data_IF_718028555941
#
_entry.id   IF_718028555941
#
_cell.length_a   1.000
_cell.length_b   1.000
_cell.length_c   1.000
_cell.angle_alpha   90.00
_cell.angle_beta   90.00
_cell.angle_gamma   90.00
#
_symmetry.space_group_name_H-M   'P 1'
#
loop_
_entity.id
_entity.type
_entity.pdbx_description
1 polymer ?
#
# COMPACT_ATOMS: atom_id res chain seq x y z
N UNK A 1 2.80 40.98 42.41
CA UNK A 1 2.69 40.61 41.31
C UNK A 1 1.61 40.23 40.69
N UNK A 2 0.88 40.77 40.06
CA UNK A 2 -0.47 41.18 38.58
C UNK A 2 -0.29 40.24 38.29
N UNK A 3 -1.35 38.71 38.45
CA UNK A 3 -1.15 37.65 37.42
C UNK A 3 -2.62 38.36 36.41
N UNK A 4 -2.06 38.69 35.50
CA UNK A 4 -3.29 39.11 34.31
C UNK A 4 -3.86 37.85 33.77
N UNK A 5 -3.88 37.11 34.65
CA UNK A 5 -4.82 35.59 34.26
C UNK A 5 -6.16 35.70 33.62
N UNK A 6 -6.37 35.56 32.39
CA UNK A 6 -8.30 35.05 32.21
C UNK A 6 -8.24 33.96 33.28
N UNK A 7 -9.74 34.29 33.67
CA UNK A 7 -11.05 33.45 34.76
C UNK A 7 -11.04 32.39 33.81
N UNK A 8 -10.82 32.14 33.15
CA UNK A 8 -11.43 31.13 32.10
C UNK A 8 -10.81 29.39 32.62
N UNK A 9 -11.98 28.56 33.23
CA UNK A 9 -11.70 27.45 33.02
C UNK A 9 -11.48 26.30 32.73
N UNK A 10 -10.73 25.56 32.19
CA UNK A 10 -10.66 24.19 31.21
C UNK A 10 -11.81 23.60 31.85
N UNK A 11 -12.99 23.03 30.61
CA UNK A 11 -14.02 21.96 30.73
C UNK A 11 -13.19 20.75 31.15
N UNK A 12 -12.09 19.78 30.30
CA UNK A 12 -11.79 19.17 30.52
C UNK A 12 -10.61 18.24 31.82
N UNK A 13 -10.27 19.71 32.57
CA UNK A 13 -9.37 19.46 33.54
C UNK A 13 -9.44 20.32 34.91
N UNK A 14 -10.69 21.34 34.50
CA UNK A 14 -10.96 22.23 36.10
C UNK A 14 -9.85 23.62 35.99
N UNK A 15 -8.58 23.52 35.70
CA UNK A 15 -7.97 24.59 35.79
C UNK A 15 -7.77 25.80 34.92
N UNK A 16 -7.41 26.41 35.90
CA UNK A 16 -7.55 28.10 34.48
C UNK A 16 -6.52 27.58 33.51
N UNK A 17 -7.04 28.17 32.57
CA UNK A 17 -6.37 28.10 31.43
C UNK A 17 -5.91 29.16 31.36
N UNK A 18 -4.01 29.45 31.24
CA UNK A 18 -3.40 30.55 30.67
C UNK A 18 -3.41 31.16 29.00
N UNK A 19 -3.66 32.45 28.67
CA UNK A 19 -3.97 32.79 27.44
C UNK A 19 -3.25 32.01 26.27
N UNK A 20 -1.98 31.37 26.56
CA UNK A 20 -0.86 31.55 25.84
C UNK A 20 -1.50 29.62 25.39
N UNK A 21 -2.06 29.19 26.32
CA UNK A 21 -2.28 27.40 26.31
C UNK A 21 -4.03 27.79 25.80
N UNK A 22 -4.56 28.70 26.18
CA UNK A 22 -5.86 28.13 25.92
C UNK A 22 -6.09 28.29 24.15
N UNK A 23 -7.20 27.01 24.00
CA UNK A 23 -7.66 26.63 23.17
C UNK A 23 -9.24 26.82 22.90
N UNK A 24 -9.89 27.55 22.42
CA UNK A 24 -11.74 27.78 22.91
C UNK A 24 -12.29 26.94 21.86
N UNK A 25 -13.20 25.74 21.93
CA UNK A 25 -14.01 25.40 21.03
C UNK A 25 -15.22 24.98 21.51
N UNK A 26 -16.78 25.68 20.64
CA UNK A 26 -18.23 25.98 20.75
C UNK A 26 -17.76 26.94 21.84
N UNK A 27 -17.35 27.56 21.80
CA UNK A 27 -17.21 28.77 23.05
C UNK A 27 -16.63 28.02 24.43
N UNK A 28 -16.14 26.96 24.82
CA UNK A 28 -15.55 26.74 25.67
C UNK A 28 -14.14 26.43 25.62
N UNK A 29 -13.47 27.21 27.03
CA UNK A 29 -12.12 26.62 26.54
C UNK A 29 -11.25 25.54 26.96
N UNK A 30 -10.33 24.99 26.59
CA UNK A 30 -9.74 24.20 26.96
C UNK A 30 -8.04 24.45 26.95
N UNK A 31 -7.19 23.49 27.20
CA UNK A 31 -5.69 23.38 27.25
C UNK A 31 -5.35 22.82 26.32
N UNK A 32 -4.52 23.58 25.25
CA UNK A 32 -4.21 22.32 24.08
C UNK A 32 -3.60 21.01 24.31
N UNK A 33 -3.28 20.85 25.56
CA UNK A 33 -3.06 19.23 26.25
C UNK A 33 -4.46 18.29 26.40
N UNK A 34 -5.19 19.22 26.95
CA UNK A 34 -6.60 18.69 27.02
C UNK A 34 -7.58 18.52 26.07
N UNK A 35 -7.07 19.08 24.78
CA UNK A 35 -7.76 19.03 23.42
C UNK A 35 -7.72 17.58 23.07
N UNK A 36 -8.75 16.58 23.54
CA UNK A 36 -8.50 15.54 23.03
C UNK A 36 -9.82 14.47 22.90
N UNK A 37 -9.75 13.63 21.61
CA UNK A 37 -11.48 12.76 21.47
C UNK A 37 -11.83 12.50 22.55
N UNK A 38 -12.74 12.24 23.34
CA UNK A 38 -13.43 10.98 24.40
C UNK A 38 -13.50 9.85 24.08
N UNK A 39 -12.87 9.19 22.62
CA UNK A 39 -13.08 8.04 22.20
C UNK A 39 -12.11 7.64 22.32
N UNK A 40 -11.17 7.82 21.66
CA UNK A 40 -9.46 7.44 21.39
C UNK A 40 -8.69 8.03 22.08
N UNK A 41 -9.20 9.70 22.72
CA UNK A 41 -7.94 9.93 23.96
C UNK A 41 -6.86 10.74 22.58
N UNK A 42 -7.09 10.78 21.41
CA UNK A 42 -6.38 10.98 20.28
C UNK A 42 -6.37 13.08 20.67
N UNK A 43 -5.12 13.06 20.59
CA UNK A 43 -4.83 14.73 20.52
C UNK A 43 -5.60 14.91 19.18
N UNK A 44 -6.25 16.61 19.01
CA UNK A 44 -7.35 16.98 18.88
C UNK A 44 -6.47 18.15 18.10
N UNK A 45 -6.84 18.63 17.01
CA UNK A 45 -6.66 20.32 16.44
C UNK A 45 -7.75 21.21 16.32
N UNK A 46 -7.78 22.52 15.90
CA UNK A 46 -8.70 23.18 15.44
C UNK A 46 -9.34 23.29 14.27
N UNK A 47 -8.72 22.32 13.25
CA UNK A 47 -9.12 21.78 11.76
C UNK A 47 -9.78 20.72 11.79
N UNK A 48 -9.04 20.00 13.10
CA UNK A 48 -9.88 18.11 13.14
C UNK A 48 -10.62 17.84 14.29
N UNK A 49 -11.59 18.84 14.60
CA UNK A 49 -12.54 18.35 15.38
C UNK A 49 -13.98 18.82 15.41
N UNK A 50 -14.53 17.57 15.85
CA UNK A 50 -16.38 18.02 16.34
C UNK A 50 -16.66 18.11 17.72
N UNK A 51 -17.28 18.87 18.13
CA UNK A 51 -17.87 19.36 19.18
C UNK A 51 -19.32 18.84 19.60
N UNK A 52 -19.99 18.19 20.48
CA UNK A 52 -21.36 17.62 20.65
C UNK A 52 -21.53 17.45 22.24
N UNK A 53 -22.77 19.13 22.55
CA UNK A 53 -22.36 19.28 24.23
C UNK A 53 -21.83 19.37 24.89
N UNK A 54 -20.58 19.87 24.32
CA UNK A 54 -19.38 20.51 24.92
C UNK A 54 -18.19 19.20 25.03
N UNK A 55 -18.37 18.20 24.32
CA UNK A 55 -17.51 17.12 24.52
C UNK A 55 -16.73 17.45 23.08
N UNK A 56 -15.66 16.81 22.84
CA UNK A 56 -14.39 16.79 22.04
C UNK A 56 -14.45 15.46 21.33
N UNK A 57 -14.70 15.65 19.76
CA UNK A 57 -14.63 14.12 19.31
C UNK A 57 -13.83 14.38 17.86
N UNK A 58 -12.97 13.02 17.58
CA UNK A 58 -12.38 13.41 16.19
C UNK A 58 -13.35 12.81 15.05
N UNK A 59 -13.55 13.99 14.15
CA UNK A 59 -14.53 13.44 12.91
C UNK A 59 -14.58 11.82 12.62
N UNK A 60 -13.77 10.98 12.70
CA UNK A 60 -14.43 9.42 12.50
C UNK A 60 -15.45 9.64 13.52
N UNK A 61 -15.06 9.25 14.78
CA UNK A 61 -15.45 8.89 15.91
C UNK A 61 -17.32 9.94 15.87
N UNK A 62 -16.90 11.15 15.93
CA UNK A 62 -18.13 11.78 15.49
C UNK A 62 -18.76 11.47 14.16
N UNK A 63 -18.91 11.12 13.55
CA UNK A 63 -19.67 10.35 12.36
C UNK A 63 -20.09 9.29 13.08
N UNK A 64 -19.30 8.80 13.25
CA UNK A 64 -19.21 6.93 13.90
C UNK A 64 -21.18 7.15 15.21
N UNK A 65 -21.00 7.86 15.92
CA UNK A 65 -21.39 8.51 17.00
C UNK A 65 -23.39 8.94 16.75
N UNK A 66 -22.80 9.84 15.66
CA UNK A 66 -24.39 10.31 15.16
C UNK A 66 -25.32 9.49 14.19
N UNK A 67 -24.20 8.37 13.68
CA UNK A 67 -25.07 7.28 12.71
C UNK A 67 -25.45 6.22 13.80
N UNK A 68 -25.15 6.15 15.03
CA UNK A 68 -25.89 5.47 16.07
C UNK A 68 -26.93 5.88 16.71
N UNK A 69 -26.37 7.42 16.56
CA UNK A 69 -27.96 7.86 16.93
C UNK A 69 -29.18 8.58 16.95
N UNK A 70 -28.76 8.51 15.68
CA UNK A 70 -29.93 9.60 14.67
C UNK A 70 -30.55 8.04 13.75
N UNK A 71 -31.26 7.31 14.02
CA UNK A 71 -31.85 6.34 13.89
C UNK A 71 -32.68 7.08 12.80
N UNK A 72 -32.66 6.54 11.49
CA UNK A 72 -34.00 6.63 10.07
C UNK A 72 -34.73 7.78 9.81
N UNK A 73 -33.66 8.43 9.35
CA UNK A 73 -34.33 9.36 8.22
C UNK A 73 -33.50 9.83 6.97
N UNK A 74 -33.61 8.67 5.59
CA UNK A 74 -33.02 8.84 4.57
C UNK A 74 -33.03 10.24 4.41
N UNK A 75 -31.74 11.42 4.19
CA UNK A 75 -31.78 12.06 2.76
C UNK A 75 -29.92 12.83 2.83
N UNK A 76 -29.78 11.75 2.30
CA UNK A 76 -28.20 11.58 1.79
C UNK A 76 -27.83 13.86 1.73
N UNK A 77 -27.09 14.47 2.39
CA UNK A 77 -26.38 15.21 2.15
C UNK A 77 -24.60 14.71 1.77
N UNK A 78 -24.31 14.69 0.94
CA UNK A 78 -23.27 14.09 0.42
C UNK A 78 -22.66 15.50 0.44
N UNK A 79 -21.34 15.11 0.83
CA UNK A 79 -19.98 15.87 0.55
C UNK A 79 -20.13 15.59 -0.82
N UNK A 80 -19.25 16.28 -2.08
CA UNK A 80 -19.24 15.42 -3.16
C UNK A 80 -18.79 14.71 -3.83
N UNK A 81 -18.73 13.24 -3.29
CA UNK A 81 -17.88 12.44 -4.22
C UNK A 81 -18.79 10.73 -4.20
N UNK A 82 -19.23 11.35 -5.14
CA UNK A 82 -20.35 9.83 -6.40
C UNK A 82 -19.47 8.47 -6.26
N UNK A 83 -20.04 7.69 -5.58
CA UNK A 83 -20.11 6.84 -5.84
C UNK A 83 -20.27 5.34 -4.79
N UNK A 84 -21.47 5.12 -5.92
CA UNK A 84 -22.46 3.47 -5.86
C UNK A 84 -23.38 3.25 -7.01
N UNK A 85 -22.91 2.80 -7.88
CA UNK A 85 -23.88 2.35 -8.57
C UNK A 85 -25.46 2.24 -9.07
N UNK A 86 -25.12 3.33 -10.22
CA UNK A 86 -26.22 3.13 -11.45
C UNK A 86 -25.27 2.88 -12.66
N UNK A 87 -26.10 2.09 -13.57
CA UNK A 87 -25.47 1.25 -14.78
C UNK A 87 -25.88 2.53 -15.61
N UNK A 88 -25.32 3.22 -15.98
CA UNK A 88 -25.23 4.69 -16.42
C UNK A 88 -23.79 5.28 -17.19
N UNK A 89 -22.98 4.49 -17.25
CA UNK A 89 -21.65 4.59 -17.48
C UNK A 89 -22.08 5.53 -19.18
N UNK A 90 -22.10 6.95 -19.12
CA UNK A 90 -22.22 7.69 -20.12
C UNK A 90 -20.97 6.74 -20.94
N UNK A 91 -21.92 7.12 -22.09
CA UNK A 91 -20.89 6.48 -23.72
C UNK A 91 -19.77 7.38 -23.83
N UNK A 92 -19.00 8.26 -23.04
CA UNK A 92 -17.66 9.25 -23.08
C UNK A 92 -17.33 8.62 -22.13
N UNK A 93 -16.78 7.71 -21.25
CA UNK A 93 -15.58 7.52 -20.43
C UNK A 93 -15.21 5.92 -21.50
N UNK A 94 -15.88 5.52 -22.26
CA UNK A 94 -15.32 4.78 -23.10
C UNK A 94 -14.63 4.90 -24.43
N UNK A 95 -14.29 6.51 -24.38
CA UNK A 95 -13.41 7.32 -25.68
C UNK A 95 -11.98 7.61 -24.68
N UNK A 96 -11.72 8.05 -23.41
CA UNK A 96 -10.43 8.10 -22.67
C UNK A 96 -9.82 6.02 -22.87
N UNK A 97 -9.70 5.65 -23.39
CA UNK A 97 -8.90 3.70 -23.25
C UNK A 97 -7.77 3.88 -22.90
N UNK A 98 -6.85 5.02 -22.33
CA UNK A 98 -6.14 5.11 -21.62
C UNK A 98 -5.97 4.71 -20.30
N UNK A 99 -6.00 2.79 -20.55
CA UNK A 99 -5.41 2.26 -19.02
C UNK A 99 -6.22 2.45 -17.33
N UNK A 100 -7.02 1.64 -17.50
CA UNK A 100 -7.55 1.74 -16.35
C UNK A 100 -7.22 0.65 -15.54
N UNK A 101 -6.16 0.87 -15.28
CA UNK A 101 -5.60 -0.45 -14.49
C UNK A 101 -5.74 -0.21 -12.74
N UNK A 102 -6.14 -1.18 -12.95
CA UNK A 102 -6.67 -1.95 -11.02
C UNK A 102 -5.37 -2.23 -10.34
N UNK A 103 -5.51 -2.18 -8.88
CA UNK A 103 -5.19 -2.55 -7.90
C UNK A 103 -5.19 -3.68 -7.26
N UNK A 104 -4.66 -4.68 -7.97
CA UNK A 104 -5.16 -6.06 -7.25
C UNK A 104 -5.28 -6.33 -5.72
N UNK A 105 -4.58 -5.49 -5.12
CA UNK A 105 -4.90 -5.39 -3.50
C UNK A 105 -6.01 -4.54 -2.82
N UNK A 106 -6.16 -3.23 -3.87
CA UNK A 106 -6.75 -2.39 -2.99
C UNK A 106 -8.21 -1.82 -4.08
N UNK A 107 -8.63 -2.58 -5.36
CA UNK A 107 -9.26 -2.65 -6.29
C UNK A 107 -9.22 -0.76 -6.52
N UNK A 108 -8.37 -0.01 -6.29
CA UNK A 108 -8.56 1.49 -6.82
C UNK A 108 -7.39 1.47 -8.09
N UNK A 109 -7.87 2.65 -8.96
CA UNK A 109 -7.01 2.79 -10.19
C UNK A 109 -5.86 3.35 -9.77
N UNK A 110 -4.66 2.62 -10.57
CA UNK A 110 -3.29 2.79 -10.11
C UNK A 110 -2.73 3.79 -11.30
N UNK A 111 -2.17 4.71 -11.17
CA UNK A 111 -1.65 6.00 -12.19
C UNK A 111 0.25 5.11 -12.54
N UNK A 112 -0.09 5.31 -13.85
CA UNK A 112 1.52 5.38 -14.08
C UNK A 112 2.49 5.23 -13.14
N UNK A 113 2.32 6.83 -12.92
CA UNK A 113 3.43 7.35 -11.56
C UNK A 113 3.76 5.81 -10.56
N UNK A 114 2.65 5.49 -9.92
CA UNK A 114 2.55 4.56 -9.25
C UNK A 114 2.26 3.17 -9.15
N UNK A 115 2.30 3.04 -10.67
CA UNK A 115 1.45 1.18 -11.03
C UNK A 115 3.17 0.76 -11.25
N UNK A 116 2.73 -0.76 -10.89
CA UNK A 116 3.68 -1.89 -10.86
C UNK A 116 2.98 -2.70 -11.58
N UNK A 117 3.31 -3.35 -12.57
CA UNK A 117 2.68 -4.45 -13.80
C UNK A 117 3.72 -5.76 -13.34
N UNK A 118 3.18 -7.10 -12.68
CA UNK A 118 3.41 -8.29 -12.41
C UNK A 118 2.72 -9.16 -12.86
N UNK A 119 3.19 -10.03 -13.52
CA UNK A 119 2.41 -11.15 -14.21
C UNK A 119 1.15 -10.53 -14.84
N UNK A 120 0.72 -9.85 -15.46
CA UNK A 120 -0.47 -9.01 -15.79
C UNK A 120 -1.70 -8.43 -14.89
N UNK A 121 -1.22 -8.25 -13.71
CA UNK A 121 -1.89 -7.25 -12.52
C UNK A 121 -1.02 -6.04 -12.33
N UNK A 122 -1.94 -5.07 -11.67
CA UNK A 122 -0.90 -4.11 -11.40
C UNK A 122 -1.29 -4.10 -9.90
N UNK A 123 -0.50 -3.51 -9.01
CA UNK A 123 -0.01 -2.90 -8.24
C UNK A 123 0.10 -1.58 -7.68
N UNK A 124 -0.46 -0.77 -6.65
CA UNK A 124 0.47 0.35 -6.36
C UNK A 124 1.79 0.13 -5.84
N UNK A 125 2.82 0.79 -6.08
CA UNK A 125 3.94 1.15 -5.08
C UNK A 125 3.94 0.50 -3.22
N UNK A 126 2.76 1.31 -2.57
CA UNK A 126 2.28 1.26 -1.48
C UNK A 126 1.48 -0.63 -1.05
N UNK A 127 0.81 -0.36 -1.72
CA UNK A 127 0.31 -1.83 -1.81
C UNK A 127 1.16 -2.76 -2.27
N UNK A 128 2.36 -3.58 -3.52
CA UNK A 128 3.16 -3.86 -3.21
C UNK A 128 3.89 -4.67 -2.11
N UNK A 129 3.26 -5.42 -0.96
CA UNK A 129 4.07 -5.44 -0.01
C UNK A 129 4.04 -7.59 0.35
N UNK A 130 4.99 -7.90 1.14
CA UNK A 130 4.67 -8.48 1.80
C UNK A 130 3.39 -9.99 2.48
N UNK A 131 3.48 -10.79 1.93
CA UNK A 131 1.62 -11.15 2.73
C UNK A 131 2.05 -11.32 4.46
N UNK A 132 3.07 -11.87 4.77
CA UNK A 132 3.79 -12.68 5.72
C UNK A 132 4.71 -11.24 6.68
N UNK A 133 5.14 -10.38 6.38
CA UNK A 133 5.91 -9.79 6.62
C UNK A 133 5.46 -7.81 6.86
N UNK A 134 4.53 -8.02 5.60
CA UNK A 134 3.93 -6.23 5.40
C UNK A 134 5.81 -5.57 4.55
N UNK A 135 6.57 -6.30 4.87
CA UNK A 135 7.33 -5.47 3.90
C UNK A 135 7.36 -4.99 2.50
N UNK A 136 7.61 -4.09 2.06
CA UNK A 136 7.41 -3.22 1.07
C UNK A 136 8.37 -3.74 -0.05
N UNK A 137 7.56 -4.39 -1.10
CA UNK A 137 8.46 -4.86 -2.13
C UNK A 137 9.34 -4.30 -3.14
N UNK A 138 10.04 -4.27 -3.39
CA UNK A 138 10.79 -3.77 -5.28
C UNK A 138 10.53 -4.55 -6.07
N UNK A 139 10.13 -4.10 -7.13
CA UNK A 139 10.41 -4.83 -8.33
C UNK A 139 11.26 -6.15 -8.72
N UNK A 140 12.43 -5.39 -8.39
CA UNK A 140 13.90 -6.39 -8.45
C UNK A 140 13.94 -6.71 -7.18
N UNK A 141 13.29 -7.26 -6.12
CA UNK A 141 13.75 -7.98 -5.00
C UNK A 141 12.15 -8.80 -4.51
N UNK A 142 11.38 -9.34 -5.50
CA UNK A 142 10.18 -10.28 -4.99
C UNK A 142 10.22 -11.49 -5.29
N UNK A 143 9.59 -12.81 -4.37
CA UNK A 143 9.15 -13.47 -5.02
C UNK A 143 7.23 -14.02 -4.86
N UNK A 144 7.01 -14.12 -6.14
CA UNK A 144 4.84 -14.26 -6.45
C UNK A 144 5.24 -16.19 -6.18
N UNK A 145 3.96 -17.08 -5.24
CA UNK A 145 3.61 -18.11 -5.32
C UNK A 145 2.05 -17.54 -5.36
N UNK A 146 0.99 -18.49 -6.84
CA UNK A 146 -0.19 -19.09 -6.61
C UNK A 146 -0.70 -16.95 -6.61
N UNK A 147 -0.51 -15.93 -6.88
CA UNK A 147 -0.61 -14.74 -7.17
C UNK A 147 -0.05 -13.97 -5.67
N UNK A 148 0.14 -14.30 -4.67
CA UNK A 148 0.82 -14.11 -3.55
C UNK A 148 1.81 -13.68 -3.72
N UNK A 149 2.23 -12.07 -3.16
CA UNK A 149 3.63 -11.52 -3.32
C UNK A 149 4.36 -12.16 -2.36
N UNK A 150 5.98 -11.95 -1.69
CA UNK A 150 6.43 -12.41 -0.71
C UNK A 150 7.67 -11.54 -0.86
N UNK A 151 8.58 -11.16 0.23
CA UNK A 151 10.21 -11.14 -0.15
C UNK A 151 10.81 -12.22 0.31
N UNK A 152 12.10 -11.79 -0.15
CA UNK A 152 12.76 -13.47 -0.36
C UNK A 152 13.36 -14.00 0.56
N UNK A 153 13.85 -13.19 2.06
CA UNK A 153 14.01 -13.93 2.88
C UNK A 153 12.46 -14.87 3.71
N UNK A 154 11.26 -14.19 3.66
CA UNK A 154 9.91 -15.04 4.15
C UNK A 154 9.49 -16.34 2.81
N UNK A 155 9.49 -15.57 1.80
CA UNK A 155 9.85 -16.84 0.66
C UNK A 155 10.78 -17.78 1.23
N UNK A 156 11.88 -17.91 1.29
CA UNK A 156 12.81 -18.76 1.43
C UNK A 156 12.47 -19.29 3.16
N UNK A 157 11.77 -19.40 3.62
CA UNK A 157 11.49 -19.59 5.09
C UNK A 157 10.25 -20.45 5.23
N UNK A 158 9.28 -19.51 4.16
CA UNK A 158 8.21 -20.62 3.76
C UNK A 158 8.29 -21.69 3.07
N UNK A 159 9.21 -22.07 2.37
CA UNK A 159 9.56 -22.92 1.31
C UNK A 159 10.24 -24.39 2.19
N UNK A 160 11.39 -23.61 3.16
CA UNK A 160 11.78 -24.57 3.73
C UNK A 160 10.90 -24.98 4.90
N UNK A 161 9.68 -24.82 5.50
CA UNK A 161 8.61 -25.51 6.19
C UNK A 161 7.91 -26.67 5.27
N UNK A 162 7.16 -26.08 3.96
CA UNK A 162 6.66 -26.96 3.05
C UNK A 162 7.35 -27.62 2.35
N UNK A 163 8.31 -27.90 2.10
CA UNK A 163 9.42 -29.12 1.59
C UNK A 163 9.44 -28.92 0.14
N UNK A 164 10.27 -27.79 -0.29
CA UNK A 164 10.92 -28.73 -2.09
C UNK A 164 12.11 -27.79 -2.20
N UNK A 165 13.28 -28.42 -2.00
CA UNK A 165 14.28 -27.05 -2.50
C UNK A 165 15.40 -28.24 -3.12
N UNK A 166 15.64 -27.71 -4.58
CA UNK A 166 16.86 -28.14 -5.07
C UNK A 166 16.95 -27.48 -6.55
N UNK A 167 16.74 -26.01 -7.21
CA UNK A 167 17.19 -25.40 -7.46
C UNK A 167 17.05 -23.63 -7.52
N UNK A 168 17.71 -22.98 -6.83
CA UNK A 168 17.71 -21.57 -6.92
C UNK A 168 18.83 -20.73 -5.84
N UNK A 169 19.53 -21.12 -5.40
CA UNK A 169 20.60 -20.96 -4.69
C UNK A 169 22.30 -20.46 -5.34
N UNK A 170 22.19 -21.15 -6.71
CA UNK A 170 23.26 -21.16 -7.38
C UNK A 170 23.36 -20.00 -8.46
N UNK A 171 22.19 -19.42 -9.01
CA UNK A 171 22.53 -17.84 -10.03
C UNK A 171 22.46 -17.09 -8.99
N UNK A 172 22.65 -17.16 -7.76
CA UNK A 172 22.99 -15.49 -7.26
C UNK A 172 24.43 -15.21 -6.80
N UNK A 173 25.03 -15.84 -6.64
CA UNK A 173 26.85 -15.73 -6.16
C UNK A 173 27.38 -15.53 -7.17
N UNK A 174 27.58 -15.78 -8.65
CA UNK A 174 27.86 -15.92 -9.68
C UNK A 174 28.44 -14.61 -10.93
N UNK A 175 27.73 -13.77 -10.34
CA UNK A 175 27.34 -12.34 -11.26
C UNK A 175 28.44 -11.43 -10.78
N UNK A 176 29.61 -11.32 -10.04
CA UNK A 176 30.35 -10.73 -10.16
C UNK A 176 31.93 -10.69 -10.80
N UNK A 177 31.76 -11.18 -12.12
CA UNK A 177 32.82 -11.31 -13.12
C UNK A 177 32.41 -11.62 -14.41
N UNK A 178 31.96 -10.50 -15.14
CA UNK A 178 32.39 -10.35 -16.22
C UNK A 178 31.72 -11.17 -17.63
N UNK A 179 30.51 -10.32 -18.38
CA UNK A 179 31.00 -10.74 -19.78
C UNK A 179 30.46 -11.63 -20.32
N UNK A 180 29.10 -11.21 -21.70
CA UNK A 180 28.72 -11.78 -22.69
C UNK A 180 27.80 -12.82 -22.74
N UNK A 181 26.49 -13.76 -23.51
CA UNK A 181 25.85 -13.16 -24.48
C UNK A 181 24.90 -14.03 -24.31
N UNK A 182 23.33 -14.00 -25.26
CA UNK A 182 22.95 -14.28 -25.92
C UNK A 182 23.07 -15.70 -26.20
N UNK A 183 21.89 -16.74 -26.75
CA UNK A 183 20.61 -16.70 -27.11
C UNK A 183 19.67 -18.18 -26.88
N UNK A 184 18.56 -17.49 -27.61
CA UNK A 184 17.42 -18.43 -27.52
C UNK A 184 17.47 -19.62 -28.34
N UNK A 185 16.31 -20.58 -27.62
CA UNK A 185 15.44 -21.24 -28.74
C UNK A 185 15.51 -22.80 -29.41
N UNK A 186 15.33 -23.52 -29.60
CA UNK A 186 14.61 -24.67 -29.90
C UNK A 186 15.35 -25.78 -30.61
N UNK A 187 15.30 -27.05 -30.41
CA UNK A 187 14.87 -28.55 -30.73
C UNK A 187 14.44 -28.46 -31.93
N UNK A 188 14.90 -29.50 -33.39
CA UNK A 188 15.96 -29.95 -33.88
C UNK A 188 15.98 -30.20 -35.24
N UNK A 189 17.41 -30.56 -36.43
CA UNK A 189 17.00 -31.55 -36.49
C UNK A 189 18.18 -32.18 -37.16
N UNK A 190 18.08 -33.91 -37.34
CA UNK A 190 18.68 -34.12 -37.99
C UNK A 190 20.20 -34.44 -38.47
N UNK A 191 20.71 -35.43 -38.77
CA UNK A 191 22.30 -35.84 -39.50
C UNK A 191 22.39 -36.00 -40.73
N UNK A 192 23.26 -34.99 -41.35
CA UNK A 192 23.63 -35.67 -42.99
C UNK A 192 25.13 -35.48 -42.79
N UNK A 193 25.73 -36.31 -42.70
CA UNK A 193 27.21 -36.70 -43.53
C UNK A 193 27.44 -36.19 -44.82
N UNK A 194 28.97 -36.00 -44.98
CA UNK A 194 29.62 -36.70 -45.18
C UNK A 194 31.05 -35.92 -45.06
N UNK A 195 31.85 -36.72 -44.94
CA UNK A 195 33.39 -37.46 -44.89
C UNK A 195 34.61 -36.22 -45.53
N UNK A 196 35.56 -35.47 -45.66
CA UNK A 196 36.92 -36.05 -46.42
C UNK A 196 37.81 -36.75 -45.71
N UNK A 197 38.98 -37.24 -46.65
CA UNK A 197 39.58 -38.33 -46.16
C UNK A 197 41.15 -39.21 -45.73
N UNK A 198 41.36 -39.95 -45.32
CA UNK A 198 41.94 -40.62 -44.83
C UNK A 198 43.61 -40.47 -45.00
N UNK A 199 44.50 -40.18 -43.91
CA UNK A 199 46.02 -39.36 -44.07
C UNK A 199 46.53 -40.62 -43.58
N UNK A 200 47.52 -41.47 -44.49
CA UNK A 200 47.76 -42.49 -43.86
C UNK A 200 49.15 -42.04 -43.19
N UNK A 201 49.36 -43.55 -42.35
CA UNK A 201 50.66 -43.54 -42.02
C UNK A 201 51.14 -44.85 -41.79
N UNK A 202 51.97 -44.84 -42.67
CA UNK A 202 53.42 -45.64 -43.13
C UNK A 202 54.53 -45.79 -41.71
N UNK A 203 54.59 -46.89 -41.49
CA UNK A 203 55.75 -47.24 -40.90
C UNK A 203 55.77 -48.76 -40.47
N UNK A 204 55.83 -50.02 -41.05
CA UNK A 204 56.73 -50.70 -40.22
C UNK A 204 56.96 -52.05 -41.12
N UNK A 205 58.20 -52.27 -40.60
CA UNK A 205 59.26 -53.21 -42.12
C UNK A 205 59.92 -52.70 -43.02
#
# INVERSE_FOLDING_TARGET
MAHFGTTQKCKACDKTVHFVEMMSADGVPYHKSCFKCSHCNGRLAMSNYSAMDGQLYCKPHFEQLFKESAGFTSKKFQPPKQGETNKNVSKVSSFFSGTQDKCAVCAKTVYPLEKVTMEGEFYHKSCFKCAHGGCLLTTSSYAALDGILYCKPHFAQLFKEKGSYNHLTTTANSRKNSAEAIDLDTTPPADDSPQPPPVELAQET
#
